data_IF_175776446083
#
_entry.id   IF_175776446083
#
_cell.length_a   1.000
_cell.length_b   1.000
_cell.length_c   1.000
_cell.angle_alpha   90.00
_cell.angle_beta   90.00
_cell.angle_gamma   90.00
#
_symmetry.space_group_name_H-M   'P 1'
#
loop_
_entity.id
_entity.type
_entity.pdbx_description
1 polymer ?
#
# COMPACT_ATOMS: atom_id res chain seq x y z
N UNK A 1 1.45 18.12 -8.27
CA UNK A 1 2.50 19.19 -7.82
C UNK A 1 3.71 18.31 -6.63
N UNK A 2 5.05 17.93 -7.18
CA UNK A 2 5.88 17.02 -6.81
C UNK A 2 6.26 17.57 -5.41
N UNK A 3 5.58 17.46 -4.32
CA UNK A 3 6.27 17.98 -3.25
C UNK A 3 6.87 16.87 -2.83
N UNK A 4 8.21 17.17 -1.96
CA UNK A 4 9.07 16.04 -1.12
C UNK A 4 10.05 15.78 -2.19
N UNK A 5 10.09 15.77 -3.57
CA UNK A 5 10.68 15.53 -4.54
C UNK A 5 11.84 16.06 -4.82
N UNK A 6 13.07 15.64 -4.08
CA UNK A 6 14.44 16.29 -4.47
C UNK A 6 14.81 16.36 -5.73
N UNK A 7 14.51 17.54 -6.28
CA UNK A 7 14.97 18.20 -8.07
C UNK A 7 16.53 18.05 -8.17
N UNK A 8 17.61 17.89 -7.31
CA UNK A 8 18.73 17.99 -7.23
C UNK A 8 19.15 16.55 -7.64
N UNK A 9 18.23 15.71 -6.93
CA UNK A 9 18.63 14.17 -7.79
C UNK A 9 18.35 13.74 -8.89
N UNK A 10 17.67 14.67 -9.80
CA UNK A 10 16.95 14.50 -11.00
C UNK A 10 18.35 14.69 -12.04
N UNK A 11 18.86 12.98 -11.98
CA UNK A 11 20.03 12.96 -12.66
C UNK A 11 19.46 12.45 -14.32
N UNK A 12 19.87 12.92 -15.47
CA UNK A 12 19.63 12.38 -16.93
C UNK A 12 19.84 10.78 -16.63
N UNK A 13 19.18 10.22 -16.77
CA UNK A 13 19.49 8.70 -16.53
C UNK A 13 19.95 7.97 -17.92
N UNK A 14 19.33 8.36 -19.01
CA UNK A 14 19.24 8.11 -20.24
C UNK A 14 18.82 8.48 -20.95
N UNK A 15 19.55 9.15 -22.41
CA UNK A 15 19.58 9.94 -23.21
C UNK A 15 19.84 8.71 -24.44
N UNK A 16 18.60 9.01 -25.22
CA UNK A 16 18.76 8.22 -26.29
C UNK A 16 18.37 9.03 -27.64
N UNK A 17 19.37 9.19 -28.89
CA UNK A 17 19.35 9.45 -29.85
C UNK A 17 18.73 8.19 -30.88
N UNK A 18 17.59 8.85 -31.95
CA UNK A 18 17.03 8.26 -32.45
C UNK A 18 18.37 7.90 -33.99
N UNK A 19 18.56 6.49 -33.81
CA UNK A 19 19.90 6.24 -34.76
C UNK A 19 19.86 6.34 -36.33
N UNK A 20 18.22 6.15 -36.93
CA UNK A 20 17.90 6.10 -38.40
C UNK A 20 16.26 6.92 -38.43
N UNK A 21 15.66 7.10 -39.16
CA UNK A 21 14.55 7.81 -39.26
C UNK A 21 14.05 6.72 -40.16
N UNK A 22 14.55 5.57 -40.30
CA UNK A 22 13.70 4.27 -41.11
C UNK A 22 13.27 3.11 -40.55
N UNK A 23 13.36 2.88 -39.60
CA UNK A 23 12.55 1.80 -38.69
C UNK A 23 12.47 2.05 -37.31
N UNK A 24 11.26 1.24 -36.88
CA UNK A 24 11.06 1.19 -35.08
C UNK A 24 12.34 1.08 -34.36
N UNK A 25 12.79 2.02 -33.27
CA UNK A 25 13.99 1.57 -32.32
C UNK A 25 13.15 1.25 -31.01
N UNK A 26 13.56 0.10 -29.85
CA UNK A 26 13.29 -0.55 -28.66
C UNK A 26 13.98 0.16 -28.28
N UNK A 27 13.91 0.65 -27.11
CA UNK A 27 15.13 1.49 -25.51
C UNK A 27 14.34 0.44 -24.67
N UNK A 28 15.78 0.44 -24.28
CA UNK A 28 15.39 -0.74 -23.00
C UNK A 28 16.19 0.24 -21.70
N UNK A 29 15.49 0.60 -20.58
CA UNK A 29 15.52 1.28 -19.41
C UNK A 29 15.72 0.70 -18.34
N UNK A 30 16.63 0.71 -17.01
CA UNK A 30 16.10 0.24 -16.01
C UNK A 30 14.90 0.61 -15.27
N UNK A 31 14.26 0.19 -14.23
CA UNK A 31 12.75 0.41 -14.22
C UNK A 31 12.92 1.59 -12.82
N UNK A 32 14.14 2.17 -12.67
CA UNK A 32 14.51 3.40 -11.41
C UNK A 32 15.83 2.98 -10.94
N UNK A 33 16.32 4.46 -11.57
CA UNK A 33 17.77 4.63 -10.98
C UNK A 33 18.02 6.22 -9.96
N UNK A 34 16.80 6.51 -9.66
CA UNK A 34 16.59 7.43 -8.31
C UNK A 34 17.50 6.36 -7.44
N UNK A 35 18.90 7.47 -6.92
CA UNK A 35 19.80 6.48 -6.01
C UNK A 35 18.89 6.90 -4.42
N UNK A 36 19.33 5.54 -3.89
CA UNK A 36 18.86 5.39 -2.91
C UNK A 36 19.40 3.85 -2.10
N UNK A 37 19.47 3.83 -0.77
CA UNK A 37 19.66 3.02 -0.91
C UNK A 37 18.62 1.65 -0.12
N UNK A 38 17.71 1.76 0.18
CA UNK A 38 16.30 1.30 0.21
C UNK A 38 15.60 1.54 -1.05
N UNK A 39 15.72 1.17 -1.85
CA UNK A 39 14.99 0.81 -3.41
C UNK A 39 13.24 1.16 -3.23
N UNK A 40 12.63 0.39 -1.95
CA UNK A 40 11.38 0.57 -1.81
C UNK A 40 11.13 2.66 -1.37
N UNK A 41 11.71 2.94 -0.79
CA UNK A 41 11.77 4.32 -0.29
C UNK A 41 12.08 5.04 -0.89
N UNK A 42 12.80 5.14 -2.24
CA UNK A 42 13.16 6.11 -2.77
C UNK A 42 12.11 7.22 -3.69
N UNK A 43 12.11 8.34 -3.69
CA UNK A 43 11.53 9.08 -4.25
C UNK A 43 12.21 10.04 -5.34
N UNK A 44 11.50 10.28 -6.57
CA UNK A 44 12.18 10.91 -7.59
C UNK A 44 11.64 11.36 -8.70
N UNK A 45 12.08 12.07 -9.31
CA UNK A 45 11.91 11.98 -11.07
C UNK A 45 13.07 11.74 -12.13
N UNK A 46 12.66 11.12 -12.77
CA UNK A 46 13.26 10.84 -14.36
C UNK A 46 12.29 11.15 -15.33
N UNK A 47 13.65 11.88 -16.13
CA UNK A 47 13.61 12.02 -17.29
C UNK A 47 13.74 11.66 -18.34
N UNK A 48 12.85 11.56 -19.38
CA UNK A 48 12.82 11.02 -20.83
C UNK A 48 12.90 11.90 -21.78
N UNK A 49 13.99 11.95 -22.34
CA UNK A 49 14.24 12.72 -23.64
C UNK A 49 14.62 12.76 -24.62
N UNK A 50 14.13 12.66 -26.10
CA UNK A 50 14.08 11.76 -26.83
C UNK A 50 14.52 13.33 -27.84
N UNK A 51 15.85 13.09 -28.38
CA UNK A 51 16.86 13.62 -29.56
C UNK A 51 17.01 13.63 -30.81
N UNK A 52 16.78 14.54 -32.24
CA UNK A 52 17.22 14.60 -32.98
C UNK A 52 18.63 13.91 -33.36
N UNK A 53 18.23 13.17 -34.69
CA UNK A 53 20.42 13.39 -34.79
C UNK A 53 20.96 14.72 -35.15
N UNK A 54 22.31 15.06 -35.10
CA UNK A 54 23.08 15.95 -35.48
C UNK A 54 23.01 15.45 -36.83
N UNK A 55 23.31 17.24 -37.94
CA UNK A 55 23.56 17.01 -39.27
C UNK A 55 24.73 18.05 -39.51
N UNK A 56 25.12 17.88 -40.83
CA UNK A 56 26.58 18.90 -41.20
C UNK A 56 26.13 20.22 -41.06
N UNK A 57 25.31 20.87 -40.66
CA UNK A 57 25.48 21.99 -40.11
C UNK A 57 24.07 22.33 -39.09
N UNK A 58 23.92 21.53 -38.34
CA UNK A 58 22.97 21.85 -37.33
C UNK A 58 22.73 20.73 -36.19
N UNK A 59 23.16 21.25 -34.80
CA UNK A 59 23.12 19.85 -33.73
C UNK A 59 21.81 19.29 -33.88
N UNK A 60 22.00 18.25 -32.73
CA UNK A 60 21.24 17.28 -32.08
C UNK A 60 20.73 18.00 -31.78
N UNK A 61 18.47 18.28 -31.33
CA UNK A 61 18.15 18.76 -30.94
C UNK A 61 16.90 18.35 -29.72
N UNK A 62 16.49 19.24 -29.05
CA UNK A 62 15.40 17.35 -28.24
C UNK A 62 13.97 17.81 -28.79
N UNK A 63 13.51 16.74 -29.43
CA UNK A 63 12.19 16.64 -29.70
C UNK A 63 11.20 16.87 -29.08
N UNK A 64 11.30 15.61 -27.77
CA UNK A 64 10.31 15.28 -27.18
C UNK A 64 11.01 15.18 -25.53
N UNK A 65 10.39 15.76 -24.63
CA UNK A 65 10.51 14.88 -23.07
C UNK A 65 9.59 15.00 -22.40
N UNK A 66 9.25 13.87 -21.35
CA UNK A 66 8.91 13.98 -20.71
C UNK A 66 9.25 13.50 -19.05
N UNK A 67 8.49 14.02 -17.73
CA UNK A 67 9.55 13.35 -16.61
C UNK A 67 7.71 12.01 -16.48
N UNK A 68 8.95 11.29 -15.62
CA UNK A 68 8.18 10.36 -14.64
C UNK A 68 8.49 10.41 -13.07
N UNK A 69 7.22 10.12 -12.37
CA UNK A 69 7.40 10.35 -10.89
C UNK A 69 7.73 9.12 -10.56
N UNK A 70 8.84 9.08 -9.53
CA UNK A 70 9.21 7.27 -8.48
C UNK A 70 8.61 7.86 -7.53
N UNK A 71 7.59 7.21 -7.01
CA UNK A 71 6.86 6.94 -5.26
C UNK A 71 7.59 5.73 -4.87
N UNK A 72 7.85 6.25 -3.55
CA UNK A 72 7.88 5.08 -2.21
C UNK A 72 6.79 4.41 -2.01
N UNK A 73 7.18 3.12 -1.84
CA UNK A 73 6.35 1.98 -2.06
C UNK A 73 5.92 1.74 -0.67
N UNK A 74 4.17 2.05 -0.30
CA UNK A 74 3.40 2.02 1.16
C UNK A 74 3.43 0.88 2.04
N UNK A 75 3.95 0.93 3.59
CA UNK A 75 3.98 0.27 4.09
C UNK A 75 2.61 0.51 4.96
N UNK A 76 2.48 -0.34 6.15
CA UNK A 76 2.03 0.19 7.51
C UNK A 76 1.97 -0.86 8.55
N UNK A 77 1.07 -0.82 9.60
CA UNK A 77 1.66 -1.38 10.73
C UNK A 77 -0.15 -1.64 11.65
N UNK A 78 -0.17 -3.20 11.84
CA UNK A 78 -1.65 -3.13 12.77
C UNK A 78 -1.01 -3.25 14.52
N UNK A 79 -1.32 -2.45 15.83
CA UNK A 79 -1.29 -2.34 16.66
C UNK A 79 -2.05 -2.10 17.66
N UNK A 80 -1.75 -2.45 19.12
CA UNK A 80 -3.72 -2.81 19.62
C UNK A 80 -3.97 -4.18 19.69
N UNK A 81 -3.44 -5.34 19.14
CA UNK A 81 -3.61 -6.12 19.36
C UNK A 81 -2.64 -7.06 18.73
N UNK A 82 -2.29 -8.50 19.41
CA UNK A 82 -1.39 -9.02 18.75
C UNK A 82 -1.62 -10.90 18.53
N UNK A 83 -0.72 -10.84 17.43
CA UNK A 83 -0.68 -12.63 16.86
C UNK A 83 -0.83 -13.67 18.26
N UNK A 84 -1.80 -14.15 17.74
CA UNK A 84 -2.39 -15.35 18.48
C UNK A 84 -2.96 -14.99 19.90
N UNK A 85 -2.97 -13.66 20.03
CA UNK A 85 -4.38 -13.12 21.48
C UNK A 85 -5.56 -13.73 21.45
N UNK A 86 -5.68 -13.94 22.75
CA UNK A 86 -7.14 -14.44 22.99
C UNK A 86 -7.97 -13.29 23.51
N UNK A 87 -9.25 -12.54 22.85
CA UNK A 87 -10.06 -11.78 23.45
C UNK A 87 -10.86 -12.44 23.81
N UNK A 88 -11.52 -12.24 25.07
CA UNK A 88 -12.59 -13.09 26.04
C UNK A 88 -13.47 -11.48 26.42
N UNK A 89 -12.84 -10.49 26.25
CA UNK A 89 -13.98 -9.59 26.85
C UNK A 89 -14.12 -7.98 25.67
N UNK A 90 -14.11 -7.40 26.30
CA UNK A 90 -14.33 -6.15 25.37
C UNK A 90 -13.25 -5.96 24.19
N UNK A 91 -13.43 -5.40 23.01
CA UNK A 91 -12.50 -5.30 21.97
C UNK A 91 -11.47 -4.22 21.94
N UNK A 92 -9.95 -4.69 21.95
CA UNK A 92 -9.42 -3.59 22.01
C UNK A 92 -9.07 -2.84 20.99
N UNK A 93 -8.91 -1.23 20.92
CA UNK A 93 -9.38 -0.50 19.98
C UNK A 93 -7.22 -0.94 18.87
N UNK A 94 -7.36 -0.93 17.83
CA UNK A 94 -7.04 -1.19 16.70
C UNK A 94 -6.27 -0.02 16.52
N UNK A 95 -4.44 0.42 16.32
CA UNK A 95 -4.42 1.34 15.49
C UNK A 95 -3.40 0.75 14.26
N UNK A 96 -4.10 1.52 13.28
CA UNK A 96 -3.36 1.43 11.75
C UNK A 96 -2.39 2.48 11.45
N UNK A 97 -1.31 2.19 11.30
CA UNK A 97 -0.22 3.49 10.98
C UNK A 97 0.10 2.63 9.59
N UNK A 98 0.20 3.88 8.46
CA UNK A 98 0.23 3.46 6.96
C UNK A 98 1.14 4.58 6.86
N UNK A 99 1.86 4.52 5.87
CA UNK A 99 3.07 5.39 5.03
C UNK A 99 3.22 5.40 3.72
N UNK A 100 3.25 6.46 3.01
CA UNK A 100 3.31 6.43 1.27
C UNK A 100 2.62 6.37 0.66
N UNK A 101 1.19 5.87 1.29
CA UNK A 101 -0.06 5.73 0.68
C UNK A 101 -0.63 6.59 -0.86
N UNK A 102 -0.59 5.25 -2.08
CA UNK A 102 -0.16 6.09 -3.57
C UNK A 102 -1.44 7.09 -3.60
N UNK A 103 -0.92 8.00 -4.23
CA UNK A 103 -2.33 8.79 -5.21
C UNK A 103 -3.49 8.19 -5.51
N UNK A 104 -4.57 8.62 -5.33
CA UNK A 104 -6.01 7.36 -5.90
C UNK A 104 -6.32 6.28 -5.36
N UNK A 105 -5.26 6.26 -4.51
CA UNK A 105 -5.75 4.50 -3.66
C UNK A 105 -6.65 4.59 -2.50
N UNK A 106 -7.15 3.60 -2.47
CA UNK A 106 -8.35 2.90 -1.60
C UNK A 106 -7.38 2.71 -0.17
N UNK A 107 -7.54 2.60 1.01
CA UNK A 107 -6.99 1.78 2.01
C UNK A 107 -8.10 1.54 2.91
N UNK A 108 -7.86 0.18 3.67
CA UNK A 108 -8.80 -0.13 4.69
C UNK A 108 -8.65 -1.67 5.30
N UNK A 109 -9.41 -1.64 6.47
CA UNK A 109 -9.11 -3.08 7.44
C UNK A 109 -9.67 -4.10 6.47
N UNK A 110 -9.71 -5.45 6.03
CA UNK A 110 -10.46 -6.35 5.80
C UNK A 110 -10.31 -7.60 6.84
N UNK A 111 -11.44 -8.16 7.26
CA UNK A 111 -11.47 -9.25 8.84
C UNK A 111 -12.03 -10.04 7.95
N UNK A 112 -11.47 -11.24 8.16
CA UNK A 112 -12.01 -12.66 7.70
C UNK A 112 -11.85 -14.02 8.97
N UNK A 113 -12.39 -14.74 8.94
CA UNK A 113 -12.44 -16.21 9.92
C UNK A 113 -11.52 -16.84 9.04
N UNK A 114 -10.35 -17.39 10.65
CA UNK A 114 -9.47 -17.99 9.92
C UNK A 114 -7.77 -17.73 9.86
N UNK A 115 -6.80 -18.59 9.55
CA UNK A 115 -5.48 -18.39 9.51
C UNK A 115 -5.45 -17.04 8.13
N UNK A 116 -4.56 -16.74 8.23
CA UNK A 116 -3.92 -15.30 7.27
C UNK A 116 -3.87 -15.98 5.79
N UNK A 117 -5.09 -15.67 4.71
CA UNK A 117 -4.75 -15.56 3.40
C UNK A 117 -5.61 -14.71 2.46
N UNK A 118 -4.46 -14.24 1.48
CA UNK A 118 -4.73 -13.46 0.56
C UNK A 118 -6.08 -13.07 -0.10
N UNK A 119 -6.11 -14.70 -0.35
CA UNK A 119 -7.27 -14.91 -0.72
C UNK A 119 -8.56 -15.24 -0.54
N UNK A 120 -8.53 -15.04 1.02
CA UNK A 120 -10.00 -14.83 1.94
C UNK A 120 -10.63 -13.94 1.56
N UNK A 121 -12.13 -14.28 1.50
CA UNK A 121 -13.29 -13.46 1.22
C UNK A 121 -13.54 -12.76 3.01
N UNK A 122 -13.58 -12.06 3.45
CA UNK A 122 -13.52 -10.89 4.11
C UNK A 122 -14.28 -9.47 4.28
N UNK A 123 -14.74 -8.42 5.16
CA UNK A 123 -15.83 -7.41 5.55
C UNK A 123 -14.48 -6.82 5.50
N UNK A 124 -15.34 -5.32 4.83
CA UNK A 124 -14.48 -4.68 5.47
C UNK A 124 -14.54 -3.81 6.71
N UNK A 125 -14.02 -3.58 7.73
CA UNK A 125 -14.37 -3.06 8.87
C UNK A 125 -14.89 -1.94 8.80
N UNK A 126 -15.70 -1.56 9.05
CA UNK A 126 -16.92 -0.05 8.84
C UNK A 126 -15.48 1.47 9.79
N UNK A 127 -15.89 2.50 8.78
CA UNK A 127 -15.14 3.27 9.28
C UNK A 127 -13.50 3.20 8.96
N UNK A 128 -12.98 2.00 8.51
CA UNK A 128 -11.62 1.85 8.14
C UNK A 128 -11.00 2.30 6.86
N UNK A 129 -11.84 2.20 5.82
CA UNK A 129 -11.92 2.71 4.51
C UNK A 129 -11.61 3.92 4.53
N UNK A 130 -10.23 4.40 3.83
CA UNK A 130 -9.67 6.01 3.20
C UNK A 130 -9.30 5.98 2.43
N UNK A 131 -9.68 7.51 1.31
CA UNK A 131 -9.55 7.10 0.02
C UNK A 131 -8.63 8.67 -0.23
N UNK A 132 -7.86 8.18 -0.85
CA UNK A 132 -6.78 9.19 -0.81
C UNK A 132 -6.29 9.65 -2.65
N UNK A 133 -7.15 10.98 -2.32
CA UNK A 133 -7.33 11.78 -3.48
C UNK A 133 -6.31 13.02 -3.61
N UNK A 134 -5.02 12.54 -3.08
CA UNK A 134 -4.15 13.73 -3.15
C UNK A 134 -3.08 13.69 -3.99
N UNK A 135 -2.45 14.77 -4.47
CA UNK A 135 -1.79 14.16 -5.91
C UNK A 135 -0.33 14.13 -5.33
N UNK A 136 0.15 13.38 -4.36
CA UNK A 136 1.18 13.07 -3.60
C UNK A 136 1.16 12.01 -2.51
N UNK A 137 2.01 10.92 -2.22
CA UNK A 137 1.91 9.65 -1.39
C UNK A 137 1.57 10.80 0.00
N UNK A 138 0.58 9.96 0.71
CA UNK A 138 0.17 10.04 2.02
C UNK A 138 0.32 9.38 3.68
N UNK A 139 0.64 9.81 4.23
CA UNK A 139 0.98 9.17 5.84
C UNK A 139 -0.50 9.08 6.66
N UNK A 140 -1.01 8.48 6.86
CA UNK A 140 -1.97 8.27 7.74
C UNK A 140 -2.08 7.50 9.02
N UNK A 141 -3.03 7.56 10.03
CA UNK A 141 -3.16 6.63 11.36
C UNK A 141 -4.53 6.55 11.64
N UNK A 142 -4.95 5.63 11.31
CA UNK A 142 -6.42 4.95 12.22
C UNK A 142 -6.66 4.63 13.09
N UNK A 143 -7.50 5.09 14.36
CA UNK A 143 -7.80 3.95 15.38
C UNK A 143 -9.36 3.56 15.25
N UNK A 144 -9.09 2.01 15.08
CA UNK A 144 -10.85 1.26 14.90
C UNK A 144 -11.54 1.05 16.34
N UNK A 145 -12.15 1.40 16.42
CA UNK A 145 -12.94 1.22 17.88
C UNK A 145 -14.61 0.95 17.25
N UNK A 146 -14.96 -0.38 18.57
CA UNK A 146 -16.07 -1.21 18.38
C UNK A 146 -16.05 -1.76 16.56
N UNK A 147 -15.20 -2.46 16.48
CA UNK A 147 -14.76 -3.42 15.18
C UNK A 147 -15.49 -4.35 15.52
N UNK A 148 -15.91 -5.19 16.34
CA UNK A 148 -16.78 -6.70 16.54
C UNK A 148 -17.91 -6.73 16.01
N UNK A 149 -18.35 -5.46 15.12
CA UNK A 149 -19.25 -5.62 14.85
C UNK A 149 -19.30 -6.34 13.28
N UNK A 150 -18.44 -6.94 12.81
CA UNK A 150 -18.01 -7.74 11.84
C UNK A 150 -17.77 -9.09 11.92
N UNK A 151 -17.79 -9.47 13.09
CA UNK A 151 -17.48 -10.89 14.21
C UNK A 151 -18.77 -11.35 14.34
N UNK A 152 -19.14 -12.42 13.42
CA UNK A 152 -20.13 -13.48 13.91
C UNK A 152 -20.47 -14.24 15.25
N UNK A 153 -19.01 -15.10 15.34
CA UNK A 153 -18.77 -16.16 15.79
C UNK A 153 -17.41 -16.27 16.84
N UNK A 154 -17.45 -16.92 17.89
CA UNK A 154 -16.01 -17.36 18.57
C UNK A 154 -15.09 -18.20 17.62
N UNK A 155 -13.97 -17.74 17.45
CA UNK A 155 -13.07 -18.57 16.85
C UNK A 155 -11.05 -18.04 16.31
N UNK A 156 -11.03 -18.54 15.80
CA UNK A 156 -9.82 -17.60 15.26
C UNK A 156 -10.32 -16.66 13.87
N UNK A 157 -9.84 -15.10 14.16
CA UNK A 157 -9.57 -14.33 12.59
C UNK A 157 -8.76 -13.46 12.78
N UNK A 158 -8.57 -13.41 11.55
CA UNK A 158 -7.69 -11.86 10.86
C UNK A 158 -8.17 -11.08 10.69
N UNK A 159 -7.11 -9.87 10.35
CA UNK A 159 -6.85 -8.33 10.41
C UNK A 159 -6.18 -8.67 8.86
N UNK A 160 -6.40 -8.03 7.50
CA UNK A 160 -5.25 -7.71 7.23
C UNK A 160 -6.06 -5.88 6.92
N UNK A 161 -4.62 -5.22 6.41
CA UNK A 161 -4.66 -3.79 6.38
C UNK A 161 -4.40 -4.11 5.12
N UNK A 162 -5.14 -3.22 4.05
CA UNK A 162 -4.64 -3.52 2.15
C UNK A 162 -5.04 -1.68 1.80
N UNK A 163 -4.31 -2.17 0.57
CA UNK A 163 -4.30 -0.94 -0.48
C UNK A 163 -4.72 -1.26 -1.70
N UNK A 164 -5.71 -0.29 -2.20
CA UNK A 164 -5.86 -0.70 -3.58
C UNK A 164 -5.60 0.64 -4.51
N UNK A 165 -4.42 0.53 -5.20
CA UNK A 165 -3.72 1.37 -5.92
C UNK A 165 -4.45 1.41 -7.70
N UNK A 166 -4.42 2.27 -8.56
CA UNK A 166 -4.78 1.82 -10.14
C UNK A 166 -4.04 0.55 -10.74
N UNK A 167 -2.86 0.01 -10.08
CA UNK A 167 -2.32 -0.99 -10.35
C UNK A 167 -2.31 -2.25 -9.74
N UNK A 168 -3.29 -2.21 -8.82
CA UNK A 168 -3.60 -3.39 -8.33
C UNK A 168 -3.45 -3.31 -6.41
N UNK A 169 -4.42 -4.39 -5.97
CA UNK A 169 -4.21 -4.76 -4.33
C UNK A 169 -3.27 -4.72 -3.89
N UNK A 170 -2.52 -4.80 -2.97
CA UNK A 170 -1.68 -5.39 -2.02
C UNK A 170 -1.97 -5.31 -0.49
N UNK A 171 -1.53 -6.28 0.42
CA UNK A 171 -1.35 -6.14 1.93
C UNK A 171 0.05 -5.61 2.60
N UNK A 172 -0.25 -4.80 3.04
CA UNK A 172 0.06 -3.81 3.72
C UNK A 172 1.00 -4.48 5.21
N UNK A 173 -0.61 -4.88 5.95
CA UNK A 173 -0.23 -5.77 7.11
C UNK A 173 -0.95 -6.77 7.70
N UNK A 174 -0.64 -7.63 8.57
CA UNK A 174 -1.54 -9.02 8.66
C UNK A 174 -1.79 -8.86 10.35
N UNK A 175 -2.74 -9.77 10.60
CA UNK A 175 -2.79 -10.02 12.46
C UNK A 175 -3.70 -11.15 12.56
N UNK A 176 -3.34 -11.99 13.02
CA UNK A 176 -4.32 -13.20 13.12
C UNK A 176 -4.63 -13.42 14.96
N UNK A 177 -5.55 -13.84 15.56
CA UNK A 177 -6.19 -13.57 16.78
C UNK A 177 -7.27 -14.49 17.29
N UNK A 178 -7.28 -15.15 18.32
CA UNK A 178 -8.78 -15.57 18.64
C UNK A 178 -9.56 -15.12 19.29
N UNK A 179 -10.89 -14.77 19.08
CA UNK A 179 -12.48 -14.75 19.77
C UNK A 179 -12.71 -16.17 20.56
N UNK A 180 -13.49 -15.73 21.93
CA UNK A 180 -13.29 -16.92 22.76
C UNK A 180 -14.25 -16.19 23.92
N UNK A 181 -15.35 -15.70 23.30
CA UNK A 181 -16.61 -14.99 24.19
C UNK A 181 -17.80 -15.64 25.07
N UNK A 182 -18.23 -16.81 24.05
CA UNK A 182 -19.01 -18.00 24.75
C UNK A 182 -18.59 -18.60 26.65
N UNK A 183 -19.10 -17.78 27.07
CA UNK A 183 -18.86 -18.78 28.46
C UNK A 183 -20.33 -19.79 28.44
N UNK A 184 -19.57 -21.35 28.36
CA UNK A 184 -20.71 -22.25 28.49
C UNK A 184 -20.89 -22.74 30.40
N UNK A 185 -21.82 -22.22 30.84
CA UNK A 185 -22.26 -22.30 32.23
C UNK A 185 -23.21 -23.54 31.77
N UNK A 186 -22.28 -24.59 32.88
CA UNK A 186 -23.24 -25.55 33.08
C UNK A 186 -23.65 -26.24 34.65
N UNK A 187 -25.24 -25.57 34.44
CA UNK A 187 -25.53 -25.34 35.86
C UNK A 187 -26.49 -26.74 35.92
N UNK A 188 -26.50 -27.69 36.94
CA UNK A 188 -27.31 -28.17 38.08
C UNK A 188 -28.47 -27.95 39.05
N UNK A 189 -29.69 -27.91 38.65
CA UNK A 189 -30.92 -27.25 39.52
C UNK A 189 -31.35 -28.37 40.08
N UNK A 190 -30.37 -28.40 41.49
CA UNK A 190 -31.08 -29.80 42.57
C UNK A 190 -32.10 -28.91 43.87
N UNK A 191 -33.49 -29.16 43.38
CA UNK A 191 -34.47 -29.14 44.50
C UNK A 191 -34.31 -29.86 45.50
N UNK A 192 -34.50 -29.22 46.91
CA UNK A 192 -34.76 -30.59 47.90
C UNK A 192 -36.40 -29.89 48.15
N UNK A 193 -37.03 -31.72 48.48
CA UNK A 193 -38.14 -31.45 48.47
C UNK A 193 -38.19 -31.43 50.17
#
# INVERSE_FOLDING_TARGET
NGIGIDRSLATLLSQANLTNSDTWQVLYFPINSVPGADRSKVRGEERFSIYSLEDYQAPASQLASQFIQIWPVADGSISGITSGETIRSAMPNVTLTMHDLYPDSQVFAKIYKGASNLSATGQIVPGSAQIIYEAVPQDRTLTLTDWDTVLDDDGQWTIDLMTTTPFGTDRLASVTFNLDRIIKVNGSVTTAE
#
